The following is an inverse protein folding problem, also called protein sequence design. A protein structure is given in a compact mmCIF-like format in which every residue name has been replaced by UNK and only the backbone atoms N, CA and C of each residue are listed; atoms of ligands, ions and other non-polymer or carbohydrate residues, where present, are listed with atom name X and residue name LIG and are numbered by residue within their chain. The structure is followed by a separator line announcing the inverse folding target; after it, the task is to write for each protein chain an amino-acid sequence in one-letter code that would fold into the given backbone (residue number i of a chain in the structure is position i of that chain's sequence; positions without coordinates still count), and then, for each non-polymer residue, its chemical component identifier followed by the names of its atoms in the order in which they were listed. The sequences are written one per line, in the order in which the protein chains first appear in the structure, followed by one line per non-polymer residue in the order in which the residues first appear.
data_IF_656496604189
#
_entry.id   IF_656496604189
#
_cell.length_a   1.000
_cell.length_b   1.000
_cell.length_c   1.000
_cell.angle_alpha   90.00
_cell.angle_beta   90.00
_cell.angle_gamma   90.00
#
_symmetry.space_group_name_H-M   'P 1'
#
loop_
_entity.id
_entity.type
_entity.pdbx_description
1 polymer ?
#
# COMPACT_ATOMS: atom_id res chain seq x y z
N UNK A 1 -3.39 20.24 2.80
CA UNK A 1 -2.67 18.76 3.29
C UNK A 1 -1.84 18.11 2.95
N UNK A 2 -1.77 16.81 2.53
CA UNK A 2 -0.27 16.61 2.45
C UNK A 2 0.23 16.97 0.72
N UNK A 3 0.74 17.70 0.34
CA UNK A 3 1.42 17.80 -1.14
C UNK A 3 1.94 16.76 -1.54
N UNK A 4 1.89 15.63 -1.07
CA UNK A 4 2.07 14.73 -1.78
C UNK A 4 0.52 14.20 -2.27
N UNK A 5 -0.49 14.25 -1.48
CA UNK A 5 -1.59 13.67 -2.17
C UNK A 5 -2.25 14.71 -3.02
N UNK A 6 -2.18 15.84 -2.82
CA UNK A 6 -2.77 16.51 -3.59
C UNK A 6 -2.10 17.02 -5.14
N UNK A 7 -0.74 16.41 -5.25
CA UNK A 7 -0.08 16.73 -6.43
C UNK A 7 0.16 15.29 -7.52
N UNK A 8 -0.28 14.15 -6.29
CA UNK A 8 0.68 12.59 -6.63
C UNK A 8 0.27 12.62 -8.05
N UNK A 9 -1.11 12.76 -8.92
CA UNK A 9 -1.79 12.25 -10.45
C UNK A 9 -1.12 13.47 -11.29
N UNK A 10 -0.31 14.55 -10.78
CA UNK A 10 0.69 15.15 -11.75
C UNK A 10 2.09 15.50 -11.54
N UNK A 11 2.38 14.89 -10.44
CA UNK A 11 3.80 15.49 -10.05
C UNK A 11 4.85 14.36 -10.68
N UNK A 12 4.32 13.17 -10.45
CA UNK A 12 5.11 11.76 -10.94
C UNK A 12 4.70 11.10 -12.14
N UNK A 13 6.05 10.55 -12.91
CA UNK A 13 5.64 9.44 -14.03
C UNK A 13 6.54 8.78 -13.56
N UNK A 14 6.22 7.28 -13.22
CA UNK A 14 5.69 6.19 -12.46
C UNK A 14 7.15 5.51 -13.29
N UNK A 15 6.86 5.42 -14.33
CA UNK A 15 7.71 4.28 -15.02
C UNK A 15 9.24 5.10 -15.54
N UNK A 16 8.71 6.41 -15.24
CA UNK A 16 10.53 7.33 -15.80
C UNK A 16 11.36 6.98 -14.41
N UNK A 17 10.23 7.60 -12.95
CA UNK A 17 10.91 6.48 -11.75
C UNK A 17 11.27 5.93 -11.16
N UNK A 18 11.24 4.60 -11.92
CA UNK A 18 11.31 3.04 -11.51
C UNK A 18 12.47 2.65 -12.43
N UNK A 19 12.99 3.49 -13.33
CA UNK A 19 13.65 2.93 -14.97
C UNK A 19 15.62 2.78 -14.17
N UNK A 20 15.80 1.63 -13.91
CA UNK A 20 16.97 1.21 -13.60
C UNK A 20 16.66 0.85 -12.04
N UNK A 21 15.62 0.97 -11.18
CA UNK A 21 15.00 0.81 -10.28
C UNK A 21 15.40 -0.63 -9.41
N UNK A 22 15.92 -1.33 -8.47
CA UNK A 22 15.87 -2.56 -8.48
C UNK A 22 15.07 -2.91 -7.07
N UNK A 23 14.56 -2.08 -5.97
CA UNK A 23 13.43 -2.05 -5.16
C UNK A 23 12.84 -0.76 -5.08
N UNK A 24 11.66 -0.70 -4.30
CA UNK A 24 10.68 -0.18 -4.19
C UNK A 24 9.90 -0.09 -2.99
N UNK A 25 10.51 0.50 -2.06
CA UNK A 25 9.70 0.54 -0.52
C UNK A 25 8.15 1.13 -0.50
N UNK A 26 6.73 0.68 -0.35
CA UNK A 26 6.11 0.91 -0.14
C UNK A 26 5.33 0.63 1.42
N UNK A 27 4.39 1.43 1.97
CA UNK A 27 3.48 1.33 3.29
C UNK A 27 2.49 1.73 3.05
N UNK A 28 1.79 0.80 4.22
CA UNK A 28 -0.55 1.14 4.04
C UNK A 28 -0.53 2.12 4.38
N UNK A 29 0.40 3.35 5.14
CA UNK A 29 -0.43 4.35 5.27
C UNK A 29 -0.57 5.25 4.14
N UNK A 30 0.22 5.47 2.66
CA UNK A 30 -0.02 6.04 1.85
C UNK A 30 -1.53 5.83 1.02
N UNK A 31 -1.83 4.73 0.89
CA UNK A 31 -2.95 4.19 0.35
C UNK A 31 -3.96 4.91 1.83
N UNK A 32 -3.67 5.04 2.67
CA UNK A 32 -4.65 5.56 3.91
C UNK A 32 -5.10 7.07 3.89
N UNK A 33 -4.54 7.85 3.06
CA UNK A 33 -4.72 9.47 2.84
C UNK A 33 -5.83 10.11 2.49
N UNK A 34 -6.21 9.13 1.71
CA UNK A 34 -8.09 9.74 0.68
C UNK A 34 -7.60 8.65 -0.60
N UNK A 35 -8.43 9.48 -1.95
CA UNK A 35 -8.53 8.66 -3.25
C UNK A 35 -7.10 8.49 -3.89
N UNK A 36 -6.64 9.83 -3.87
CA UNK A 36 -5.02 10.09 -4.31
C UNK A 36 -4.17 9.22 -3.73
N UNK A 37 -4.07 9.30 -2.67
CA UNK A 37 -2.95 8.50 -2.43
C UNK A 37 -3.39 6.75 -2.57
N UNK A 38 -4.44 6.71 -2.61
CA UNK A 38 -4.79 4.90 -2.45
C UNK A 38 -4.42 4.98 -3.92
N UNK A 39 -5.12 5.44 -4.96
CA UNK A 39 -4.60 5.74 -6.37
C UNK A 39 -3.11 5.41 -6.73
N UNK A 40 -2.77 5.91 -6.18
CA UNK A 40 -1.10 6.11 -6.53
C UNK A 40 -0.39 5.10 -5.86
N UNK A 41 -0.52 4.92 -4.52
CA UNK A 41 0.03 3.83 -3.90
C UNK A 41 -0.26 2.67 -5.10
N UNK A 42 -1.54 2.11 -5.08
CA UNK A 42 -1.58 0.80 -5.97
C UNK A 42 -1.01 1.00 -7.37
N UNK A 43 -0.95 2.18 -8.27
CA UNK A 43 -0.47 2.70 -9.52
C UNK A 43 1.02 2.41 -9.28
N UNK A 44 2.12 2.61 -8.36
CA UNK A 44 3.28 2.56 -8.39
C UNK A 44 3.64 0.83 -8.13
N UNK A 45 3.34 0.28 -6.83
CA UNK A 45 3.31 -0.95 -6.74
C UNK A 45 2.69 -2.11 -8.17
N UNK A 46 1.87 -1.33 -8.81
CA UNK A 46 1.89 -2.39 -9.97
C UNK A 46 2.58 -1.88 -11.13
N UNK A 47 3.10 -0.24 -11.57
CA UNK A 47 4.18 -0.35 -12.29
C UNK A 47 5.77 -1.10 -12.12
N UNK A 48 5.82 -0.78 -10.58
CA UNK A 48 6.77 -1.71 -10.19
C UNK A 48 7.22 -3.33 -10.62
N UNK A 49 5.82 -4.34 -10.25
CA UNK A 49 5.78 -5.08 -10.58
C UNK A 49 5.82 -5.48 -12.08
N UNK A 50 5.28 -4.78 -12.90
CA UNK A 50 5.62 -4.87 -14.65
C UNK A 50 7.01 -4.40 -14.96
N UNK A 51 8.02 -3.85 -14.31
CA UNK A 51 9.31 -3.68 -14.59
C UNK A 51 10.07 -4.55 -13.71
N UNK A 52 9.69 -5.26 -12.94
CA UNK A 52 10.84 -6.58 -12.63
C UNK A 52 10.82 -6.07 -10.92
N UNK A 53 10.87 -4.53 -10.82
CA UNK A 53 11.22 -3.99 -9.88
C UNK A 53 10.66 -4.83 -8.70
N UNK A 54 11.68 -4.98 -7.30
CA UNK A 54 11.47 -5.91 -6.23
C UNK A 54 10.34 -4.89 -5.44
N UNK A 55 9.22 -5.23 -4.92
CA UNK A 55 8.45 -4.83 -3.67
C UNK A 55 8.83 -4.90 -2.38
N UNK A 56 9.48 -3.96 -1.63
CA UNK A 56 9.24 -4.01 0.11
C UNK A 56 7.84 -3.46 0.64
N UNK A 57 6.91 -3.97 1.15
CA UNK A 57 5.62 -3.67 1.59
C UNK A 57 5.78 -3.61 2.88
N UNK A 58 5.19 -2.83 3.64
CA UNK A 58 5.15 -2.39 5.32
C UNK A 58 3.85 -2.45 5.77
N UNK A 59 2.93 -2.82 6.24
CA UNK A 59 1.42 -2.92 6.61
C UNK A 59 0.93 -1.65 7.00
N UNK A 60 1.82 -1.38 8.12
CA UNK A 60 1.52 -0.55 9.03
C UNK A 60 -0.08 0.01 8.83
N UNK A 61 -1.14 -0.76 9.14
CA UNK A 61 -2.51 -0.02 8.76
C UNK A 61 -2.96 1.32 10.27
N UNK A 62 -3.35 1.74 9.21
CA UNK A 62 -3.88 2.94 10.15
C UNK A 62 -5.51 3.74 10.22
N UNK A 63 -5.90 2.72 10.95
CA UNK A 63 -7.22 2.58 11.10
C UNK A 63 -8.24 4.26 11.01
N UNK A 64 -7.50 4.90 11.63
CA UNK A 64 -8.08 6.22 12.25
C UNK A 64 -7.92 6.98 10.88
N UNK A 65 -6.72 6.97 9.89
CA UNK A 65 -6.95 8.04 8.46
C UNK A 65 -7.90 7.10 7.62
N UNK A 66 -8.03 5.95 7.88
CA UNK A 66 -9.24 5.46 6.80
C UNK A 66 -10.51 5.78 7.18
N UNK A 67 -10.82 6.15 8.30
CA UNK A 67 -11.92 6.44 8.57
C UNK A 67 -12.30 7.83 8.27
N UNK A 68 -11.71 8.76 7.90
CA UNK A 68 -11.75 10.13 7.09
C UNK A 68 -12.38 10.07 5.68
N UNK A 69 -12.67 8.81 5.06
CA UNK A 69 -13.14 8.83 3.96
C UNK A 69 -13.86 7.39 3.53
N UNK A 70 -14.66 7.12 2.66
CA UNK A 70 -15.04 6.48 2.29
C UNK A 70 -14.10 5.28 1.68
N UNK A 71 -13.27 4.60 1.91
CA UNK A 71 -12.16 4.33 1.35
C UNK A 71 -12.52 2.57 1.08
N UNK A 72 -11.97 1.39 0.49
CA UNK A 72 -11.57 0.07 1.35
C UNK A 72 -10.21 -0.63 1.68
N UNK A 73 -10.14 -0.34 2.54
CA UNK A 73 -8.56 -0.63 2.88
C UNK A 73 -8.25 -2.42 2.44
N UNK A 74 -9.63 -3.55 3.04
CA UNK A 74 -8.94 -4.77 2.99
C UNK A 74 -8.54 -4.93 0.77
N UNK A 75 -9.47 -4.28 -0.03
CA UNK A 75 -9.16 -4.35 -1.43
C UNK A 75 -7.78 -3.53 -1.57
N UNK A 76 -7.23 -2.71 -1.35
CA UNK A 76 -6.43 -1.51 -1.68
C UNK A 76 -4.98 -2.40 -1.02
N UNK A 77 -5.43 -2.67 0.03
CA UNK A 77 -4.02 -3.31 0.89
C UNK A 77 -3.41 -4.42 0.23
N UNK A 78 -4.80 -5.22 -0.15
CA UNK A 78 -4.50 -6.67 -0.67
C UNK A 78 -3.87 -6.62 -2.20
N UNK A 79 -4.17 -5.33 -3.43
CA UNK A 79 -3.51 -5.36 -4.41
C UNK A 79 -2.04 -4.79 -3.98
N UNK A 80 -1.72 -3.97 -3.05
CA UNK A 80 -0.41 -3.80 -2.44
C UNK A 80 0.31 -5.16 -2.26
N UNK A 81 -0.32 -5.62 -1.06
CA UNK A 81 0.64 -7.05 -0.95
C UNK A 81 0.58 -8.10 -1.65
N UNK A 82 -0.33 -8.17 -2.73
CA UNK A 82 -0.65 -8.91 -3.59
C UNK A 82 0.84 -8.65 -4.78
N UNK A 83 1.32 -7.36 -4.83
CA UNK A 83 2.65 -7.27 -5.79
C UNK A 83 3.76 -6.65 -4.85
N UNK A 84 3.75 -7.63 -3.45
CA UNK A 84 4.99 -7.39 -2.55
C UNK A 84 5.93 -8.43 -3.22
N UNK A 85 7.26 -8.46 -2.96
CA UNK A 85 8.52 -9.23 -3.33
C UNK A 85 8.44 -9.92 -1.51
N UNK A 86 8.95 -8.54 -0.82
CA UNK A 86 8.63 -8.57 0.97
C UNK A 86 8.01 -7.90 1.51
N UNK A 87 7.00 -8.71 2.35
CA UNK A 87 6.20 -7.83 3.31
C UNK A 87 6.83 -7.65 4.84
N UNK A 88 6.28 -6.69 5.84
CA UNK A 88 6.25 -6.32 7.18
C UNK A 88 4.78 -6.58 7.24
N UNK A 89 4.60 -7.59 7.73
CA UNK A 89 3.14 -7.77 8.05
C UNK A 89 2.67 -8.67 9.15
N UNK A 90 1.78 -8.39 10.19
CA UNK A 90 1.66 -9.68 11.06
C UNK A 90 0.15 -10.01 10.85
N UNK A 91 -0.58 -11.01 11.80
CA UNK A 91 -1.80 -11.44 11.65
C UNK A 91 -2.91 -10.58 11.48
N UNK A 92 -3.12 -9.25 12.00
CA UNK A 92 -3.66 -8.62 11.45
C UNK A 92 -3.97 -7.84 10.06
N UNK A 93 -3.16 -7.47 9.80
CA UNK A 93 -2.75 -7.57 8.38
C UNK A 93 -3.30 -7.99 7.45
N UNK A 94 -2.89 -9.49 7.73
CA UNK A 94 -3.36 -10.62 6.60
C UNK A 94 -5.19 -10.78 7.12
N UNK A 95 -5.64 -10.62 8.62
CA UNK A 95 -7.10 -10.92 8.79
C UNK A 95 -7.70 -9.56 7.95
N UNK A 96 -7.14 -8.23 7.78
CA UNK A 96 -7.77 -7.51 7.38
C UNK A 96 -8.00 -7.34 6.15
N UNK A 97 -6.57 -7.90 5.34
CA UNK A 97 -6.73 -8.42 4.03
C UNK A 97 -7.41 -9.67 3.37
N UNK A 98 -7.63 -10.70 4.35
CA UNK A 98 -8.51 -12.02 3.52
C UNK A 98 -9.65 -11.45 4.20
N UNK A 99 -10.19 -10.55 4.94
CA UNK A 99 -11.65 -10.38 5.48
C UNK A 99 -11.86 -11.98 6.34
N UNK A 100 -11.18 -12.15 7.57
CA UNK A 100 -10.92 -13.17 8.42
C UNK A 100 -10.72 -12.83 9.61
N UNK A 101 -10.79 -13.78 10.74
CA UNK A 101 -10.21 -13.50 11.66
C UNK A 101 -9.18 -14.78 12.13
N UNK A 102 -8.08 -14.54 12.57
CA UNK A 102 -7.06 -15.56 13.19
C UNK A 102 -7.15 -15.63 14.77
N UNK A 103 -7.15 -16.99 15.28
CA UNK A 103 -7.07 -17.14 16.40
C UNK A 103 -5.86 -16.76 17.07
N UNK A 104 -5.30 -15.58 17.27
CA UNK A 104 -3.92 -15.98 17.79
C UNK A 104 -3.85 -16.22 19.33
N UNK A 105 -3.01 -17.08 19.60
CA UNK A 105 -2.71 -17.31 20.86
C UNK A 105 -1.55 -16.53 21.69
N UNK A 106 -1.32 -15.62 20.86
CA UNK A 106 -0.34 -14.55 21.69
C UNK A 106 -1.12 -13.30 21.71
N UNK A 107 -1.23 -13.41 23.40
CA UNK A 107 -1.91 -11.91 23.52
C UNK A 107 -0.71 -10.78 23.40
N UNK A 108 -0.88 -10.57 22.97
CA UNK A 108 -0.08 -9.13 22.40
C UNK A 108 -0.36 -7.75 23.78
#
# INVERSE_FOLDING_TARGET
GSAFVEHVNTAFDWDQLLDGVEWLHASGVTPATGPNGSAAAVTIIEAAANKGVKVSYDGNFRGKLWDQWDGDPPATLGRMLAGATVAFADDRDFALVLKTTFDSPDPA
#
